data_IF_915507296704
#
_entry.id   IF_915507296704
#
_cell.length_a   1.000
_cell.length_b   1.000
_cell.length_c   1.000
_cell.angle_alpha   90.00
_cell.angle_beta   90.00
_cell.angle_gamma   90.00
#
_symmetry.space_group_name_H-M   'P 1'
#
loop_
_entity.id
_entity.type
_entity.pdbx_description
1 polymer ?
#
# COMPACT_ATOMS: atom_id res chain seq x y z
N UNK A 1 24.93 -9.24 -48.58
CA UNK A 1 25.31 -10.53 -49.71
C UNK A 1 26.32 -11.51 -48.23
N UNK A 2 26.42 -12.81 -47.89
CA UNK A 2 25.52 -13.70 -49.10
C UNK A 2 25.23 -15.37 -48.41
N UNK A 3 23.82 -16.03 -49.02
CA UNK A 3 23.38 -16.63 -48.18
C UNK A 3 24.58 -18.17 -48.59
N UNK A 4 24.44 -18.91 -46.79
CA UNK A 4 25.04 -19.95 -46.61
C UNK A 4 23.88 -20.99 -46.97
N UNK A 5 23.74 -22.36 -48.12
CA UNK A 5 22.82 -23.10 -48.15
C UNK A 5 22.76 -24.54 -47.13
N UNK A 6 21.39 -24.71 -46.74
CA UNK A 6 21.23 -25.68 -46.16
C UNK A 6 21.76 -26.60 -46.89
N UNK A 7 22.35 -27.85 -46.18
CA UNK A 7 22.22 -29.20 -47.14
C UNK A 7 21.77 -30.39 -45.87
N UNK A 8 20.59 -30.56 -45.98
CA UNK A 8 19.92 -31.62 -45.85
C UNK A 8 20.58 -32.93 -45.55
N UNK A 9 21.10 -33.79 -44.90
CA UNK A 9 21.17 -35.16 -44.89
C UNK A 9 21.41 -36.24 -44.10
N UNK A 10 21.05 -36.85 -43.28
CA UNK A 10 19.56 -38.15 -43.71
C UNK A 10 19.43 -38.82 -42.61
N UNK A 11 17.76 -39.72 -42.26
CA UNK A 11 17.97 -41.25 -41.12
C UNK A 11 18.54 -41.62 -42.07
N UNK A 12 18.50 -42.73 -41.82
CA UNK A 12 18.84 -43.95 -40.08
C UNK A 12 20.10 -44.61 -39.97
N UNK A 13 20.42 -45.04 -38.91
CA UNK A 13 19.72 -46.11 -38.35
C UNK A 13 20.61 -46.17 -36.86
N UNK A 14 20.02 -45.85 -35.59
CA UNK A 14 20.87 -46.86 -34.34
C UNK A 14 20.60 -46.78 -32.75
N UNK A 15 19.13 -47.52 -32.30
CA UNK A 15 19.18 -47.10 -31.07
C UNK A 15 20.48 -47.89 -30.52
N UNK A 16 21.11 -47.41 -29.48
CA UNK A 16 21.83 -48.20 -28.88
C UNK A 16 22.07 -47.15 -27.28
N UNK A 17 22.14 -48.18 -26.27
CA UNK A 17 22.66 -47.96 -24.77
C UNK A 17 22.07 -46.21 -23.79
N UNK A 18 21.10 -46.05 -24.45
CA UNK A 18 20.84 -44.75 -22.70
C UNK A 18 21.20 -46.20 -21.96
N UNK A 19 22.06 -45.36 -21.28
CA UNK A 19 22.18 -47.12 -19.71
C UNK A 19 23.68 -46.22 -19.00
N UNK A 20 24.60 -44.75 -18.75
CA UNK A 20 25.30 -44.82 -17.90
C UNK A 20 25.39 -43.08 -17.60
N UNK A 21 25.17 -43.00 -15.88
CA UNK A 21 24.67 -41.27 -15.68
C UNK A 21 24.25 -41.01 -14.53
N UNK A 22 24.51 -42.26 -13.21
CA UNK A 22 23.70 -41.38 -11.80
C UNK A 22 24.84 -42.39 -11.26
N UNK A 23 25.00 -41.48 -10.79
CA UNK A 23 26.20 -41.87 -9.59
C UNK A 23 27.38 -40.11 -9.30
N UNK A 24 26.56 -39.81 -8.78
CA UNK A 24 26.75 -38.11 -8.38
C UNK A 24 26.26 -37.80 -7.07
N UNK A 25 26.82 -38.48 -6.20
CA UNK A 25 27.00 -38.39 -4.55
C UNK A 25 27.44 -36.88 -4.23
N UNK A 26 26.66 -35.90 -4.86
CA UNK A 26 27.32 -34.51 -4.19
C UNK A 26 26.90 -34.86 -2.76
N UNK A 27 27.01 -34.34 -1.90
CA UNK A 27 25.98 -33.65 -0.33
C UNK A 27 25.66 -32.41 -0.63
N UNK A 28 24.48 -32.51 -1.16
CA UNK A 28 23.26 -31.32 -1.28
C UNK A 28 23.66 -30.76 0.27
N UNK A 29 24.11 -29.84 0.35
CA UNK A 29 24.01 -28.53 1.95
C UNK A 29 22.74 -28.66 2.38
N UNK A 30 22.19 -28.81 3.31
CA UNK A 30 20.80 -28.45 3.44
C UNK A 30 20.49 -27.04 3.39
N UNK A 31 19.40 -26.52 2.35
CA UNK A 31 18.90 -25.01 2.51
C UNK A 31 19.41 -24.39 3.12
N UNK A 32 19.81 -23.33 3.74
CA UNK A 32 19.96 -21.86 4.27
C UNK A 32 18.66 -21.79 5.19
N UNK A 33 18.55 -22.47 6.35
CA UNK A 33 17.34 -22.18 7.23
C UNK A 33 16.68 -21.04 6.88
N UNK A 34 15.08 -21.57 6.96
CA UNK A 34 14.44 -20.24 6.62
C UNK A 34 14.50 -19.05 7.78
N UNK A 35 14.89 -17.87 7.20
CA UNK A 35 14.80 -16.71 8.12
C UNK A 35 13.58 -16.31 8.58
N UNK A 36 13.05 -16.46 9.74
CA UNK A 36 11.90 -15.91 10.09
C UNK A 36 11.59 -14.93 9.94
N UNK A 37 10.79 -14.43 9.05
CA UNK A 37 10.50 -13.09 8.98
C UNK A 37 9.76 -12.59 10.61
N UNK A 38 10.37 -11.74 10.65
CA UNK A 38 9.83 -10.93 12.16
C UNK A 38 9.11 -9.95 12.05
N UNK A 39 8.74 -9.53 10.91
CA UNK A 39 7.56 -8.39 10.10
C UNK A 39 6.37 -8.61 9.44
N UNK A 40 5.71 -8.11 9.29
CA UNK A 40 4.20 -8.08 8.49
C UNK A 40 4.04 -7.38 7.79
N UNK A 41 3.54 -7.48 6.53
CA UNK A 41 3.62 -6.49 5.40
C UNK A 41 2.07 -6.67 5.45
N UNK A 42 2.09 -4.77 5.32
CA UNK A 42 0.37 -4.35 5.28
C UNK A 42 0.28 -3.58 3.39
N UNK A 43 -0.40 -3.55 2.35
CA UNK A 43 0.00 -2.64 1.43
C UNK A 43 -1.14 -1.23 1.90
N UNK A 44 -0.45 -0.04 1.51
CA UNK A 44 -0.31 1.11 2.34
C UNK A 44 -2.20 1.76 1.95
N UNK A 45 -3.07 1.92 2.64
CA UNK A 45 -4.17 2.90 2.26
C UNK A 45 -4.36 4.29 2.71
N UNK A 46 -4.50 5.30 1.83
CA UNK A 46 -4.66 6.42 2.58
C UNK A 46 -6.63 6.28 2.94
N UNK A 47 -6.83 7.06 4.06
CA UNK A 47 -8.22 7.10 4.63
C UNK A 47 -8.66 8.76 4.88
N UNK A 48 -9.18 9.39 4.20
CA UNK A 48 -9.50 10.64 4.27
C UNK A 48 -10.96 11.39 5.15
N UNK A 49 -10.97 11.44 6.49
CA UNK A 49 -12.54 11.58 7.27
C UNK A 49 -12.51 13.19 7.27
N UNK A 50 -12.09 13.83 6.55
CA UNK A 50 -11.93 15.49 7.27
C UNK A 50 -12.76 15.71 6.04
N UNK A 51 -13.00 17.21 5.71
CA UNK A 51 -13.62 18.19 4.59
C UNK A 51 -12.35 18.64 3.69
N UNK A 52 -11.22 18.78 4.02
CA UNK A 52 -9.70 19.21 3.76
C UNK A 52 -9.00 17.50 2.61
N UNK A 53 -9.28 18.05 1.23
CA UNK A 53 -8.56 17.21 0.28
C UNK A 53 -6.55 16.72 0.67
N UNK A 54 -6.44 16.42 0.63
CA UNK A 54 -4.45 15.45 0.99
C UNK A 54 -3.86 15.23 -0.32
N UNK A 55 -3.13 15.85 -0.79
CA UNK A 55 -2.32 16.03 -2.11
C UNK A 55 -1.26 15.13 -1.63
N UNK A 56 -0.45 14.81 -0.94
CA UNK A 56 0.50 13.58 -0.63
C UNK A 56 0.80 13.03 0.69
N UNK A 57 1.14 12.04 1.02
CA UNK A 57 1.11 11.27 2.50
C UNK A 57 2.62 10.59 1.66
N UNK A 58 3.38 10.51 2.58
CA UNK A 58 4.87 9.96 2.81
C UNK A 58 4.10 8.57 4.46
N UNK A 59 5.05 7.83 4.55
CA UNK A 59 4.88 6.63 5.39
C UNK A 59 6.23 6.11 5.48
N UNK A 60 7.26 6.49 6.54
CA UNK A 60 8.64 6.27 6.60
C UNK A 60 9.09 6.64 5.53
N UNK A 61 8.68 8.30 4.70
CA UNK A 61 9.49 8.75 3.47
C UNK A 61 9.11 7.98 2.46
N UNK A 62 8.74 6.77 2.17
CA UNK A 62 8.17 6.25 1.29
C UNK A 62 6.70 6.78 0.62
N UNK A 63 6.45 7.19 -1.06
CA UNK A 63 5.14 8.34 -1.23
C UNK A 63 3.99 7.10 -1.48
N UNK A 64 2.97 7.38 -0.78
CA UNK A 64 1.82 7.02 0.00
C UNK A 64 0.56 7.23 -1.16
N UNK A 65 0.80 8.14 -2.02
CA UNK A 65 -0.05 8.83 -2.93
C UNK A 65 -1.40 10.05 -1.50
N UNK A 66 -2.14 10.33 -2.22
CA UNK A 66 -3.38 11.55 -1.73
C UNK A 66 -4.87 11.05 -1.89
N UNK A 67 -5.41 11.74 -0.97
CA UNK A 67 -6.79 11.26 -1.00
C UNK A 67 -7.80 12.19 -1.19
N UNK A 68 -8.77 12.70 -1.70
CA UNK A 68 -9.65 13.91 -1.52
C UNK A 68 -10.14 13.64 -0.36
N UNK A 69 -11.19 14.63 0.17
CA UNK A 69 -12.09 14.91 0.99
C UNK A 69 -12.94 13.61 1.49
N UNK A 70 -13.02 13.12 2.44
CA UNK A 70 -14.21 11.84 2.72
C UNK A 70 -14.19 10.87 1.74
N UNK A 71 -12.93 10.05 1.05
CA UNK A 71 -12.50 9.27 0.85
C UNK A 71 -11.57 8.51 0.98
N UNK A 72 -11.64 7.24 0.47
CA UNK A 72 -10.38 6.33 0.68
C UNK A 72 -10.11 4.95 -0.04
N UNK A 73 -9.09 4.53 0.03
CA UNK A 73 -9.08 2.98 -0.56
C UNK A 73 -8.93 2.90 -2.24
N UNK A 74 -8.21 3.85 -2.65
CA UNK A 74 -7.94 3.85 -3.84
C UNK A 74 -6.70 3.87 -4.75
N UNK A 75 -5.72 3.66 -4.40
CA UNK A 75 -4.30 3.66 -4.68
C UNK A 75 -3.73 2.25 -3.72
N UNK A 76 -3.15 1.11 -3.82
CA UNK A 76 -2.56 1.08 -2.72
C UNK A 76 -1.35 0.45 -3.45
N UNK A 77 -0.50 1.53 -3.32
CA UNK A 77 0.97 2.12 -4.00
C UNK A 77 2.34 1.76 -2.59
N UNK A 78 3.27 0.70 -3.30
CA UNK A 78 4.02 0.23 -2.20
C UNK A 78 3.08 -0.64 -0.67
N UNK A 79 3.97 -0.76 0.30
CA UNK A 79 3.56 -1.42 1.19
C UNK A 79 4.34 -1.05 2.50
N UNK A 80 4.10 -1.71 3.46
CA UNK A 80 4.99 -1.32 5.39
C UNK A 80 5.10 -2.78 5.67
N UNK A 81 6.63 -2.94 6.27
CA UNK A 81 6.78 -3.89 7.27
C UNK A 81 6.90 -3.35 8.54
N UNK A 82 6.14 -4.10 9.40
CA UNK A 82 5.39 -3.50 11.12
C UNK A 82 6.22 -4.84 11.71
N UNK A 83 6.38 -4.77 12.79
CA UNK A 83 7.01 -5.69 13.87
C UNK A 83 5.83 -7.15 13.62
N UNK A 84 6.06 -8.56 13.60
CA UNK A 84 5.04 -9.24 13.86
C UNK A 84 3.94 -9.27 15.50
N UNK A 85 4.62 -9.23 16.22
CA UNK A 85 4.06 -8.64 17.58
C UNK A 85 3.84 -7.39 17.61
N UNK A 86 2.35 -7.00 17.82
CA UNK A 86 2.68 -5.36 18.31
C UNK A 86 3.50 -4.86 19.50
N UNK A 87 3.89 -3.85 19.29
CA UNK A 87 4.30 -2.98 20.26
C UNK A 87 4.14 -1.61 20.13
N UNK A 88 3.78 -1.56 21.34
CA UNK A 88 3.42 -0.08 21.22
C UNK A 88 4.36 1.43 21.07
N UNK A 89 5.92 0.85 21.40
CA UNK A 89 6.71 1.90 20.99
C UNK A 89 7.33 1.72 19.43
N UNK A 90 7.15 1.00 18.64
CA UNK A 90 6.88 0.78 17.43
C UNK A 90 5.89 2.10 16.83
N UNK A 91 6.79 3.25 16.37
CA UNK A 91 6.16 4.20 15.67
C UNK A 91 6.67 4.48 14.17
N UNK A 92 5.81 5.33 13.09
CA UNK A 92 5.74 4.97 11.63
C UNK A 92 5.92 6.70 11.66
N UNK A 93 6.84 7.20 10.48
CA UNK A 93 6.89 8.58 10.54
C UNK A 93 5.65 9.05 9.27
N UNK A 94 4.72 9.97 9.74
CA UNK A 94 3.82 10.13 8.58
C UNK A 94 3.57 11.74 7.91
N UNK A 95 4.30 11.95 6.70
CA UNK A 95 4.46 13.17 6.30
C UNK A 95 3.24 13.77 5.30
N UNK A 96 2.84 14.52 5.19
CA UNK A 96 1.42 15.01 4.62
C UNK A 96 1.31 16.47 4.53
N UNK A 97 1.06 16.58 3.34
CA UNK A 97 -0.01 17.99 2.98
C UNK A 97 -1.07 18.00 2.33
N UNK A 98 -1.78 18.66 2.81
CA UNK A 98 -3.39 19.42 2.62
C UNK A 98 -3.36 20.01 1.92
N UNK A 99 -4.50 20.71 1.37
CA UNK A 99 -4.17 21.82 0.45
C UNK A 99 -4.48 23.40 1.56
N UNK A 100 -5.15 23.28 2.80
CA UNK A 100 -4.65 24.50 3.66
C UNK A 100 -3.22 24.90 3.99
N UNK A 101 -2.13 23.58 3.58
CA UNK A 101 -1.00 24.10 3.82
C UNK A 101 -0.50 24.30 3.00
N UNK A 102 -0.59 23.46 1.61
CA UNK A 102 -0.13 23.65 0.31
C UNK A 102 -0.40 25.08 0.00
N UNK A 103 -1.82 26.16 0.05
CA UNK A 103 -2.15 27.16 0.09
C UNK A 103 -0.56 28.25 0.35
N UNK A 104 0.03 27.73 1.60
CA UNK A 104 0.87 28.67 2.53
C UNK A 104 1.90 28.42 1.62
N UNK A 105 2.40 27.09 1.72
CA UNK A 105 3.75 26.79 1.31
C UNK A 105 3.38 25.47 0.64
N UNK A 106 3.45 25.59 -1.02
CA UNK A 106 3.69 24.29 -1.49
C UNK A 106 4.69 22.93 -1.49
N UNK A 107 5.69 23.68 -0.29
CA UNK A 107 6.77 22.53 -0.10
C UNK A 107 6.92 22.15 1.33
N UNK A 108 6.16 22.60 2.07
CA UNK A 108 5.57 22.58 3.16
C UNK A 108 4.89 20.84 3.47
N UNK A 109 5.23 19.89 5.11
CA UNK A 109 4.84 19.12 5.07
C UNK A 109 4.56 19.37 6.45
N UNK A 110 3.34 18.64 7.05
CA UNK A 110 3.05 18.32 8.63
C UNK A 110 4.02 16.78 8.45
N UNK A 111 4.28 16.62 9.59
CA UNK A 111 4.98 15.57 10.11
C UNK A 111 4.95 14.98 11.32
N UNK A 112 4.63 13.62 12.05
CA UNK A 112 4.18 13.08 12.71
C UNK A 112 4.61 11.63 13.15
N UNK A 113 5.46 11.24 14.52
CA UNK A 113 5.94 9.86 14.36
C UNK A 113 4.40 9.69 15.46
N UNK A 114 3.86 8.52 14.75
CA UNK A 114 2.63 7.78 15.27
C UNK A 114 3.13 6.71 15.73
N UNK A 115 2.22 6.04 16.71
CA UNK A 115 1.98 4.17 16.78
C UNK A 115 1.13 3.97 15.88
N UNK A 116 1.68 2.33 15.92
CA UNK A 116 0.49 1.53 14.93
C UNK A 116 -0.71 1.10 16.20
N UNK A 117 -2.46 1.19 15.93
CA UNK A 117 -3.33 0.66 16.60
C UNK A 117 -2.62 -0.74 16.85
N UNK A 118 -3.50 -1.63 18.06
CA UNK A 118 -3.03 -2.90 18.76
C UNK A 118 -3.92 -3.71 17.53
N UNK A 119 -2.89 -4.47 16.44
CA UNK A 119 -3.10 -5.34 15.70
C UNK A 119 -2.77 -6.46 16.49
N UNK A 120 -3.14 -8.08 15.55
CA UNK A 120 -2.94 -9.28 15.68
C UNK A 120 -2.00 -9.93 13.87
N UNK A 121 -0.95 -10.87 14.65
CA UNK A 121 -0.48 -11.34 13.54
C UNK A 121 -1.57 -11.55 11.99
N UNK A 122 -2.67 -12.06 12.63
CA UNK A 122 -3.86 -12.55 11.47
C UNK A 122 -4.46 -11.05 10.70
N UNK A 123 -4.03 -9.83 11.19
CA UNK A 123 -4.60 -9.12 10.55
C UNK A 123 -3.77 -8.02 9.66
N UNK A 124 -2.78 -8.71 9.20
CA UNK A 124 -1.45 -8.27 7.82
C UNK A 124 -2.03 -8.46 6.88
N UNK A 125 -2.82 -7.30 6.34
CA UNK A 125 -3.40 -7.15 4.39
C UNK A 125 -3.40 -5.70 4.07
N UNK A 126 -3.77 -4.90 5.19
CA UNK A 126 -3.98 -3.33 4.66
C UNK A 126 -3.51 -3.01 6.35
N UNK A 127 -2.44 -1.47 5.63
CA UNK A 127 -1.70 -0.67 6.68
C UNK A 127 -2.56 0.98 6.25
N UNK A 128 -3.61 1.28 7.19
CA UNK A 128 -4.34 2.55 7.25
C UNK A 128 -3.42 3.77 7.21
N UNK A 129 -3.10 4.97 7.05
CA UNK A 129 -2.78 6.11 7.26
C UNK A 129 -4.31 6.99 6.72
N UNK A 130 -5.19 6.88 8.45
CA UNK A 130 -6.48 7.46 8.68
C UNK A 130 -6.33 8.84 9.23
N UNK A 131 -6.53 10.37 8.29
CA UNK A 131 -6.43 11.59 8.49
C UNK A 131 -7.97 12.07 9.02
N UNK A 132 -8.22 12.04 10.18
CA UNK A 132 -9.34 12.77 11.09
C UNK A 132 -9.13 14.41 11.26
N UNK A 133 -9.84 15.48 11.70
CA UNK A 133 -10.67 16.69 11.67
C UNK A 133 -9.10 16.99 13.17
N UNK A 134 -8.90 18.30 12.68
CA UNK A 134 -7.48 18.86 14.37
C UNK A 134 -6.38 18.26 13.60
N UNK A 135 -5.65 17.62 12.78
CA UNK A 135 -5.07 17.33 12.07
C UNK A 135 -4.72 16.01 12.52
N UNK A 136 -5.29 14.82 13.62
CA UNK A 136 -5.49 14.15 14.45
C UNK A 136 -5.37 12.72 12.85
N UNK A 137 -4.11 12.19 13.52
CA UNK A 137 -3.84 10.58 12.61
C UNK A 137 -3.42 9.49 13.10
N UNK A 138 -4.11 8.44 12.86
CA UNK A 138 -3.95 7.11 13.00
C UNK A 138 -3.82 6.02 12.38
N UNK A 139 -3.34 5.03 12.69
CA UNK A 139 -2.34 3.90 12.11
C UNK A 139 -2.99 2.29 12.41
N UNK A 140 -3.95 2.20 11.56
CA UNK A 140 -3.76 0.75 11.61
C UNK A 140 -3.42 -0.34 10.65
N UNK A 141 -2.60 -1.65 11.32
CA UNK A 141 -2.56 -2.88 10.43
C UNK A 141 -3.92 -3.67 10.43
N UNK A 142 -4.62 -4.13 9.34
CA UNK A 142 -6.04 -4.27 9.85
C UNK A 142 -5.90 -5.27 8.04
N UNK A 143 -7.01 -6.88 8.21
CA UNK A 143 -7.43 -7.40 6.94
C UNK A 143 -8.77 -7.01 6.63
N UNK A 144 -9.34 -6.19 6.91
CA UNK A 144 -10.28 -5.50 6.69
C UNK A 144 -10.34 -4.58 5.68
N UNK A 145 -11.32 -4.15 5.30
CA UNK A 145 -11.67 -2.90 4.24
C UNK A 145 -12.53 -1.75 5.39
N UNK A 146 -12.67 -0.79 5.23
CA UNK A 146 -13.87 0.28 5.56
C UNK A 146 -14.65 0.01 5.53
N UNK A 147 -15.88 -0.26 6.20
CA UNK A 147 -17.26 -0.46 6.50
C UNK A 147 -17.55 -1.82 7.08
N UNK A 148 -16.96 -2.87 6.73
CA UNK A 148 -16.36 -4.38 6.85
C UNK A 148 -17.14 -4.32 8.60
N UNK A 149 -18.57 -4.81 8.22
CA UNK A 149 -19.05 -5.36 9.95
C UNK A 149 -18.56 -5.85 11.15
N UNK A 150 -17.45 -6.99 10.61
CA UNK A 150 -16.32 -7.30 11.85
C UNK A 150 -15.42 -6.85 12.08
N UNK A 151 -15.06 -6.26 11.37
CA UNK A 151 -13.90 -5.34 11.98
C UNK A 151 -13.45 -4.85 12.99
N UNK A 152 -12.84 -5.67 13.95
CA UNK A 152 -12.63 -4.95 15.69
C UNK A 152 -12.39 -3.47 15.55
N UNK A 153 -11.94 -2.99 14.71
CA UNK A 153 -11.47 -1.47 14.55
C UNK A 153 -12.67 -1.02 14.46
N UNK A 154 -13.36 -1.02 13.99
CA UNK A 154 -14.78 -0.39 13.28
C UNK A 154 -14.46 0.78 12.07
N UNK A 155 -13.40 0.37 11.82
CA UNK A 155 -13.15 1.27 10.60
C UNK A 155 -14.11 1.47 9.57
N UNK A 156 -15.18 2.88 9.64
CA UNK A 156 -15.74 3.63 8.97
C UNK A 156 -15.58 3.73 7.16
N UNK A 157 -16.01 3.55 6.27
CA UNK A 157 -15.88 4.17 4.90
C UNK A 157 -16.07 5.62 5.49
N UNK A 158 -14.73 6.47 5.25
CA UNK A 158 -15.15 7.48 4.93
C UNK A 158 -16.03 8.75 4.53
N UNK A 159 -16.81 7.99 3.25
CA UNK A 159 -18.26 8.80 2.66
C UNK A 159 -19.21 8.04 3.54
N UNK A 160 -19.46 7.31 4.48
CA UNK A 160 -20.49 6.85 5.08
C UNK A 160 -20.39 8.17 6.34
N UNK A 161 -19.24 7.70 7.23
CA UNK A 161 -18.22 8.91 7.87
C UNK A 161 -19.50 10.46 7.80
N UNK A 162 -19.19 10.62 6.41
CA UNK A 162 -19.28 11.64 6.43
C UNK A 162 -20.92 11.66 6.03
N UNK A 163 -21.30 11.43 5.54
CA UNK A 163 -23.01 11.34 5.55
C UNK A 163 -23.71 10.84 6.83
N UNK A 164 -23.71 10.55 8.03
CA UNK A 164 -23.56 10.89 9.53
C UNK A 164 -23.59 11.51 10.31
N UNK A 165 -22.26 12.53 9.75
CA UNK A 165 -22.06 13.55 10.41
C UNK A 165 -22.73 14.82 10.14
N UNK A 166 -22.87 14.86 8.47
CA UNK A 166 -23.16 16.34 7.99
C UNK A 166 -25.22 16.15 8.10
N UNK A 167 -25.51 17.53 8.24
CA UNK A 167 -26.43 17.60 7.72
C UNK A 167 -27.09 17.58 6.09
N UNK A 168 -28.33 16.86 6.06
CA UNK A 168 -29.12 16.34 4.66
C UNK A 168 -28.61 17.44 3.93
N UNK A 169 -29.02 18.36 4.08
CA UNK A 169 -28.22 19.62 3.12
C UNK A 169 -27.04 19.87 2.22
N UNK A 170 -26.04 19.52 3.44
CA UNK A 170 -24.61 19.22 3.23
C UNK A 170 -24.12 18.19 2.70
N UNK A 171 -25.10 16.55 2.68
CA UNK A 171 -24.66 15.62 1.99
C UNK A 171 -23.93 15.28 0.91
N UNK A 172 -24.17 16.49 -0.03
CA UNK A 172 -23.34 16.84 -1.64
C UNK A 172 -21.67 17.20 -1.35
N UNK A 173 -21.50 17.61 0.14
CA UNK A 173 -20.32 17.62 -0.13
C UNK A 173 -19.50 16.64 0.38
N UNK A 174 -20.01 15.63 0.64
CA UNK A 174 -19.51 14.14 1.23
C UNK A 174 -19.17 13.43 -0.17
N UNK A 175 -19.34 13.69 -1.51
CA UNK A 175 -19.06 13.21 -2.56
C UNK A 175 -17.93 13.89 -3.43
N UNK A 176 -17.64 14.99 -2.96
CA UNK A 176 -16.44 15.98 -2.96
C UNK A 176 -16.22 15.78 -4.82
N UNK A 177 -17.15 16.31 -6.00
CA UNK A 177 -16.48 15.86 -7.13
C UNK A 177 -15.81 16.92 -7.69
N UNK A 178 -15.94 17.95 -7.50
CA UNK A 178 -14.92 19.20 -7.96
C UNK A 178 -13.31 18.81 -7.74
N UNK A 179 -13.20 18.38 -6.51
CA UNK A 179 -11.60 18.31 -6.03
C UNK A 179 -10.84 17.10 -6.98
N UNK A 180 -12.29 16.12 -7.25
CA UNK A 180 -11.85 14.52 -8.15
C UNK A 180 -11.04 14.82 -9.09
N UNK A 181 -10.95 15.73 -9.79
CA UNK A 181 -9.94 16.03 -11.20
C UNK A 181 -8.61 16.93 -11.12
N UNK A 182 -8.76 18.04 -10.39
CA UNK A 182 -7.83 18.59 -10.03
C UNK A 182 -7.17 17.64 -9.30
N UNK A 183 -7.41 17.03 -8.11
CA UNK A 183 -5.82 16.21 -7.52
C UNK A 183 -5.18 14.70 -8.89
N UNK A 184 -6.33 14.63 -9.40
CA UNK A 184 -5.82 13.40 -10.61
C UNK A 184 -5.39 14.23 -11.63
N UNK A 185 -5.45 15.78 -11.86
CA UNK A 185 -4.11 16.09 -12.25
C UNK A 185 -2.57 16.64 -11.73
N UNK A 186 -2.68 17.13 -10.54
CA UNK A 186 -1.57 17.14 -9.69
C UNK A 186 -0.71 15.69 -9.20
N UNK A 187 -1.26 14.57 -8.64
CA UNK A 187 -1.23 13.49 -8.83
C UNK A 187 -0.37 12.85 -9.84
N UNK A 188 -0.70 13.11 -11.01
CA UNK A 188 -0.01 12.80 -12.24
C UNK A 188 1.26 13.86 -12.65
N UNK A 189 1.63 15.44 -12.20
CA UNK A 189 2.58 16.13 -12.23
C UNK A 189 3.92 15.56 -11.45
N UNK A 190 3.39 16.02 -10.09
CA UNK A 190 3.95 14.86 -9.57
C UNK A 190 4.93 13.59 -9.57
N UNK A 191 5.10 12.86 -10.77
CA UNK A 191 5.65 11.85 -11.15
C UNK A 191 6.84 12.15 -12.62
N UNK A 192 7.58 13.46 -12.35
CA UNK A 192 8.01 13.93 -13.58
C UNK A 192 9.71 14.12 -12.74
#
# INVERSE_FOLDING_TARGET
MMMTRMIRGSFVVLLAAMLFGIAACGKAEPPPAAIEDDTLGGQIGVLNYTDVPIGVVYVNGQWAGGMVANAGGTKWIGGISVPKHWDPNFKVTIKWSDDELFEKDEKALYSKEVPVEKYSTVDAAYFYVAFFPNQEVKLYLTRWLPGAENDPAKLEDPTDACLKRKASTERETCYAPEFREEYRMLQRKGRD
#
